data_IF_701327297559
#
_entry.id   IF_701327297559
#
_cell.length_a   1.000
_cell.length_b   1.000
_cell.length_c   1.000
_cell.angle_alpha   90.00
_cell.angle_beta   90.00
_cell.angle_gamma   90.00
#
_symmetry.space_group_name_H-M   'P 1'
#
loop_
_entity.id
_entity.type
_entity.pdbx_description
1 polymer ?
#
# COMPACT_ATOMS: atom_id res chain seq x y z
N UNK A 1 -19.64 23.72 19.23
CA UNK A 1 -18.86 22.18 18.53
C UNK A 1 -17.94 22.55 17.71
N UNK A 2 -16.80 22.08 18.39
CA UNK A 2 -15.64 22.29 17.64
C UNK A 2 -15.18 21.24 16.75
N UNK A 3 -15.38 21.48 15.29
CA UNK A 3 -14.78 20.74 14.43
C UNK A 3 -13.82 19.30 14.15
N UNK A 4 -12.61 20.11 15.04
CA UNK A 4 -11.80 19.38 15.83
C UNK A 4 -12.27 18.34 16.62
N UNK A 5 -12.95 18.91 18.10
CA UNK A 5 -13.19 17.86 19.01
C UNK A 5 -14.35 16.76 19.05
N UNK A 6 -15.15 17.03 18.05
CA UNK A 6 -16.60 16.06 17.95
C UNK A 6 -16.39 15.09 16.65
N UNK A 7 -14.88 14.43 16.70
CA UNK A 7 -14.70 13.42 15.55
C UNK A 7 -14.92 12.08 15.84
N UNK A 8 -15.52 11.02 15.41
CA UNK A 8 -15.76 9.44 15.34
C UNK A 8 -16.97 9.36 16.34
N UNK A 9 -17.37 8.59 17.05
CA UNK A 9 -18.68 8.11 17.63
C UNK A 9 -18.27 8.14 19.07
N UNK A 10 -19.42 8.48 19.72
CA UNK A 10 -19.13 8.40 21.57
C UNK A 10 -19.96 7.53 21.21
N UNK A 11 -19.26 6.15 22.14
CA UNK A 11 -19.26 4.70 22.90
C UNK A 11 -19.34 4.78 24.52
N UNK A 12 -20.22 4.90 24.96
CA UNK A 12 -20.53 4.77 26.38
C UNK A 12 -18.82 4.03 27.27
N UNK A 13 -18.65 4.35 28.00
CA UNK A 13 -17.31 4.30 28.78
C UNK A 13 -15.41 4.57 27.81
N UNK A 14 -15.86 5.51 26.87
CA UNK A 14 -14.88 6.08 26.12
C UNK A 14 -14.69 7.93 26.43
N UNK A 15 -13.68 8.17 26.99
CA UNK A 15 -13.98 9.55 26.82
C UNK A 15 -13.77 11.14 25.36
N UNK A 16 -13.54 10.00 24.75
CA UNK A 16 -12.87 10.65 23.44
C UNK A 16 -13.71 10.39 22.43
N UNK A 17 -14.15 10.54 21.38
CA UNK A 17 -14.35 10.12 19.89
C UNK A 17 -13.58 8.71 19.16
N UNK A 18 -14.46 7.85 19.02
CA UNK A 18 -13.98 6.26 18.99
C UNK A 18 -14.00 5.92 17.22
N UNK A 19 -13.34 5.19 16.97
CA UNK A 19 -13.88 4.42 15.48
C UNK A 19 -13.06 3.06 16.03
N UNK A 20 -13.89 2.26 14.99
CA UNK A 20 -14.00 0.82 15.08
C UNK A 20 -12.73 0.41 14.04
N UNK A 21 -11.86 -0.46 15.10
CA UNK A 21 -10.69 -0.34 13.62
C UNK A 21 -10.64 -1.86 12.89
N UNK A 22 -11.98 -2.12 13.11
CA UNK A 22 -11.72 -3.21 12.20
C UNK A 22 -12.40 -3.04 11.22
N UNK A 23 -13.66 -1.95 11.36
CA UNK A 23 -13.93 -1.32 9.91
C UNK A 23 -13.07 -0.59 8.94
N UNK A 24 -11.59 0.66 10.30
CA UNK A 24 -10.90 1.01 9.17
C UNK A 24 -10.07 0.32 8.53
N UNK A 25 -9.83 -1.08 8.99
CA UNK A 25 -9.05 -2.27 8.45
C UNK A 25 -9.46 -2.75 7.39
N UNK A 26 -10.79 -3.23 7.46
CA UNK A 26 -11.41 -3.76 5.82
C UNK A 26 -11.42 -2.74 5.49
N UNK A 27 -12.00 -1.38 5.43
CA UNK A 27 -12.04 -0.77 4.33
C UNK A 27 -10.59 -0.20 3.89
N UNK A 28 -9.51 -0.49 4.67
CA UNK A 28 -8.56 -0.10 3.69
C UNK A 28 -8.03 -1.53 3.23
N UNK A 29 -8.69 -3.10 3.92
CA UNK A 29 -8.14 -3.78 2.62
C UNK A 29 -8.62 -3.87 1.45
N UNK A 30 -10.22 -3.07 1.53
CA UNK A 30 -11.69 -2.99 0.02
C UNK A 30 -10.70 -2.01 -0.51
N UNK A 31 -9.86 -0.75 -0.39
CA UNK A 31 -9.06 -0.05 -1.19
C UNK A 31 -7.75 -0.64 -1.63
N UNK A 32 -6.96 -1.48 -0.82
CA UNK A 32 -6.03 -1.93 -0.92
C UNK A 32 -6.06 -2.88 -2.41
N UNK A 33 -6.87 -4.00 -2.11
CA UNK A 33 -7.21 -4.80 -3.22
C UNK A 33 -7.63 -4.00 -4.78
N UNK A 34 -8.84 -3.35 -4.52
CA UNK A 34 -9.07 -2.72 -5.68
C UNK A 34 -7.92 -1.87 -6.89
N UNK A 35 -7.47 -0.93 -5.61
CA UNK A 35 -6.04 -0.27 -6.33
C UNK A 35 -4.67 -1.10 -7.03
N UNK A 36 -5.17 -3.00 -6.55
CA UNK A 36 -4.08 -3.76 -7.16
C UNK A 36 -4.61 -4.39 -7.99
N UNK A 37 -5.89 -4.13 -7.87
CA UNK A 37 -6.34 -4.90 -9.31
C UNK A 37 -6.06 -3.50 -10.19
N UNK A 38 -6.26 -2.24 -10.21
CA UNK A 38 -5.99 -1.19 -10.70
C UNK A 38 -5.30 -0.85 -11.83
N UNK A 39 -4.10 -0.93 -10.32
CA UNK A 39 -2.93 -1.26 -10.92
C UNK A 39 -2.29 -2.12 -12.27
N UNK A 40 -2.77 -3.48 -11.94
CA UNK A 40 -3.13 -4.72 -13.01
C UNK A 40 -3.76 -4.53 -13.79
N UNK A 41 -4.85 -3.92 -14.27
CA UNK A 41 -5.22 -3.48 -15.22
C UNK A 41 -5.25 -2.55 -16.19
N UNK A 42 -4.93 -1.62 -15.37
CA UNK A 42 -4.33 -0.14 -16.13
C UNK A 42 -2.91 0.29 -16.64
N UNK A 43 -2.46 -0.69 -16.32
CA UNK A 43 -0.27 -0.55 -16.36
C UNK A 43 -0.49 -2.02 -17.45
N UNK A 44 -1.25 -3.12 -17.09
CA UNK A 44 -1.06 -4.77 -18.02
C UNK A 44 -2.06 -4.61 -19.09
N UNK A 45 -2.94 -3.82 -19.08
CA UNK A 45 -4.42 -3.91 -20.40
C UNK A 45 -3.99 -2.48 -20.71
N UNK A 46 -3.39 -1.78 -20.45
CA UNK A 46 -3.58 -0.33 -20.75
C UNK A 46 -5.19 0.38 -20.20
N UNK A 47 -5.91 0.21 -19.95
CA UNK A 47 -7.32 0.59 -19.86
C UNK A 47 -7.50 1.82 -18.72
N UNK A 48 -6.94 2.95 -19.23
CA UNK A 48 -6.57 4.40 -18.19
C UNK A 48 -8.08 4.82 -17.26
N UNK A 49 -9.70 4.58 -18.26
CA UNK A 49 -10.37 4.73 -17.41
C UNK A 49 -10.31 4.14 -16.11
N UNK A 50 -10.23 2.91 -16.18
CA UNK A 50 -10.40 2.06 -14.35
C UNK A 50 -9.81 3.03 -13.68
N UNK A 51 -8.50 3.25 -13.81
CA UNK A 51 -7.51 4.37 -12.95
C UNK A 51 -7.54 5.18 -12.54
N UNK A 52 -8.91 6.04 -13.68
CA UNK A 52 -9.30 7.09 -13.07
C UNK A 52 -10.47 7.24 -12.15
N UNK A 53 -11.53 6.11 -12.87
CA UNK A 53 -12.51 6.12 -11.67
C UNK A 53 -11.95 5.63 -10.24
N UNK A 54 -10.98 4.93 -10.23
CA UNK A 54 -10.58 4.52 -9.29
C UNK A 54 -10.13 5.67 -8.08
N UNK A 55 -9.57 6.51 -8.91
CA UNK A 55 -8.51 7.42 -8.40
C UNK A 55 -9.18 8.55 -7.36
N UNK A 56 -9.97 8.57 -8.56
CA UNK A 56 -11.44 9.80 -7.98
C UNK A 56 -11.98 9.36 -7.08
N UNK A 57 -12.79 7.98 -6.95
CA UNK A 57 -13.03 7.15 -5.96
C UNK A 57 -12.27 7.56 -4.55
N UNK A 58 -11.15 6.90 -4.69
CA UNK A 58 -10.52 6.72 -3.72
C UNK A 58 -9.99 8.38 -2.89
N UNK A 59 -9.49 9.87 -3.42
CA UNK A 59 -9.38 10.73 -3.34
C UNK A 59 -11.42 11.32 -2.39
N UNK A 60 -12.49 10.88 -3.16
CA UNK A 60 -13.76 11.08 -2.65
C UNK A 60 -13.79 10.38 -1.19
N UNK A 61 -13.09 9.11 -1.29
CA UNK A 61 -13.52 8.20 0.05
C UNK A 61 -12.50 8.66 1.27
N UNK A 62 -11.22 9.07 0.83
CA UNK A 62 -10.37 9.68 1.83
C UNK A 62 -11.06 11.56 2.53
N UNK A 63 -12.01 12.18 1.83
CA UNK A 63 -12.07 13.60 1.76
C UNK A 63 -13.30 13.44 2.40
N UNK A 64 -14.26 12.58 2.40
CA UNK A 64 -15.81 12.24 3.28
C UNK A 64 -15.03 11.58 4.48
N UNK A 65 -14.18 10.46 5.01
CA UNK A 65 -13.45 9.94 5.98
C UNK A 65 -12.86 11.76 7.00
N UNK A 66 -11.93 12.70 6.50
CA UNK A 66 -11.53 13.67 6.98
C UNK A 66 -12.76 14.40 7.83
N UNK A 67 -13.77 14.74 7.00
CA UNK A 67 -15.05 15.25 7.54
C UNK A 67 -16.09 14.29 8.15
N UNK A 68 -16.28 13.69 8.09
CA UNK A 68 -17.01 12.41 8.86
C UNK A 68 -16.82 10.59 8.38
N UNK A 69 -15.96 9.71 9.29
CA UNK A 69 -15.81 8.29 8.95
C UNK A 69 -17.16 7.66 9.03
N UNK A 70 -18.41 7.73 9.28
CA UNK A 70 -19.38 6.90 9.10
C UNK A 70 -20.55 7.08 7.77
N UNK A 71 -19.88 7.99 7.37
CA UNK A 71 -20.45 8.22 5.76
C UNK A 71 -19.46 7.87 4.39
N UNK A 72 -18.15 7.62 5.11
CA UNK A 72 -17.32 7.12 3.79
C UNK A 72 -17.97 5.74 3.22
N UNK A 73 -17.90 5.29 1.65
CA UNK A 73 -18.39 4.52 1.13
C UNK A 73 -17.36 3.03 1.72
N UNK A 74 -16.13 3.66 1.52
CA UNK A 74 -15.39 2.17 1.85
C UNK A 74 -15.33 1.44 3.75
N UNK A 75 -15.95 2.80 4.62
CA UNK A 75 -15.93 2.64 5.46
C UNK A 75 -17.21 1.88 6.22
N UNK A 76 -18.56 2.49 5.23
CA UNK A 76 -19.72 1.31 5.32
C UNK A 76 -19.83 -0.06 4.79
N UNK A 77 -18.88 -0.21 3.29
CA UNK A 77 -18.41 -1.36 2.94
C UNK A 77 -17.78 -2.40 3.65
N UNK A 78 -16.85 -1.65 4.52
CA UNK A 78 -15.67 -2.60 5.86
C UNK A 78 -16.80 -2.71 7.42
N UNK A 79 -17.53 -1.97 7.48
CA UNK A 79 -18.71 -2.23 8.43
C UNK A 79 -19.70 -3.31 8.54
N UNK A 80 -20.16 -3.49 6.86
CA UNK A 80 -21.16 -4.47 6.87
C UNK A 80 -20.44 -6.15 6.96
N UNK A 81 -19.08 -5.61 6.15
CA UNK A 81 -18.46 -7.31 6.11
C UNK A 81 -17.86 -7.25 7.72
N UNK A 82 -17.77 -6.09 8.71
CA UNK A 82 -17.07 -6.60 10.12
C UNK A 82 -18.28 -6.94 11.07
N UNK A 83 -19.50 -6.69 10.73
CA UNK A 83 -20.61 -6.06 11.59
C UNK A 83 -20.89 -7.04 12.76
N UNK A 84 -20.25 -8.18 12.67
CA UNK A 84 -20.69 -9.81 13.69
C UNK A 84 -19.47 -10.11 14.35
N UNK A 85 -18.51 -8.71 14.30
CA UNK A 85 -17.03 -9.53 14.75
C UNK A 85 -17.14 -8.51 15.96
N UNK A 86 -16.66 -8.62 17.03
CA UNK A 86 -16.38 -7.65 18.24
C UNK A 86 -15.88 -6.23 17.81
N UNK A 87 -16.13 -5.02 18.15
CA UNK A 87 -15.59 -3.84 17.77
C UNK A 87 -14.35 -3.39 18.98
N UNK A 88 -13.53 -2.92 18.01
CA UNK A 88 -12.13 -2.58 18.79
C UNK A 88 -11.61 -1.40 18.48
N UNK A 89 -12.08 -0.33 19.67
CA UNK A 89 -11.94 0.93 19.59
C UNK A 89 -10.91 1.52 19.31
N UNK A 90 -10.46 2.38 18.91
CA UNK A 90 -9.37 3.04 18.72
C UNK A 90 -9.52 4.94 18.57
N UNK A 91 -8.63 6.02 19.37
CA UNK A 91 -8.87 6.86 19.13
C UNK A 91 -9.02 7.79 17.76
N UNK A 92 -10.09 8.83 17.54
CA UNK A 92 -10.64 8.96 16.67
C UNK A 92 -9.85 9.63 15.78
N UNK A 93 -9.16 10.79 16.54
CA UNK A 93 -8.20 12.10 16.09
C UNK A 93 -6.96 11.66 15.39
N UNK A 94 -6.09 10.65 15.97
CA UNK A 94 -5.01 10.07 15.37
C UNK A 94 -5.40 9.18 13.90
N UNK A 95 -6.61 8.87 13.81
CA UNK A 95 -7.04 8.10 12.32
C UNK A 95 -7.61 8.82 11.53
N UNK A 96 -8.20 10.17 12.11
CA UNK A 96 -8.40 11.59 11.18
C UNK A 96 -7.32 12.04 10.82
N UNK A 97 -6.02 12.15 11.81
CA UNK A 97 -4.42 12.45 10.86
C UNK A 97 -4.19 11.85 10.06
N UNK A 98 -4.07 10.04 10.33
CA UNK A 98 -3.59 8.97 9.18
C UNK A 98 -4.34 9.26 7.71
N UNK A 99 -5.73 9.66 7.82
CA UNK A 99 -6.74 10.09 6.47
C UNK A 99 -6.36 11.31 5.99
N UNK A 100 -5.98 12.67 6.36
CA UNK A 100 -5.43 14.07 6.64
C UNK A 100 -4.22 13.56 5.41
N UNK A 101 -3.04 12.51 6.31
CA UNK A 101 -1.94 12.37 5.34
C UNK A 101 -2.10 11.60 3.85
N UNK A 102 -2.97 10.95 3.77
CA UNK A 102 -3.29 9.75 2.38
C UNK A 102 -4.26 10.88 1.81
N UNK A 103 -4.80 11.62 1.94
CA UNK A 103 -5.30 12.69 1.61
C UNK A 103 -4.23 13.94 0.39
N UNK A 104 -3.60 13.61 1.47
CA UNK A 104 -2.21 14.51 1.01
C UNK A 104 -1.79 14.19 -0.23
N UNK A 105 -1.21 12.75 -0.03
CA UNK A 105 -0.83 12.05 -0.96
C UNK A 105 -1.71 11.40 -2.30
N UNK A 106 -3.08 11.50 -2.16
CA UNK A 106 -4.28 11.22 -3.30
C UNK A 106 -3.96 12.26 -4.01
N UNK A 107 -4.18 14.01 -3.13
CA UNK A 107 -4.58 14.94 -4.07
C UNK A 107 -3.36 15.51 -5.17
N UNK A 108 -1.92 14.71 -5.36
CA UNK A 108 -1.26 14.83 -6.45
C UNK A 108 -1.73 13.82 -7.71
N UNK A 109 -1.56 12.77 -6.74
CA UNK A 109 -2.48 11.55 -7.65
C UNK A 109 -3.63 12.14 -8.30
N UNK A 110 -4.32 12.76 -8.31
CA UNK A 110 -5.86 13.41 -8.75
C UNK A 110 -5.25 14.50 -10.11
N UNK A 111 -4.19 14.90 -9.85
CA UNK A 111 -3.82 15.91 -10.87
C UNK A 111 -3.46 15.55 -11.92
N UNK A 112 -2.65 14.44 -11.55
CA UNK A 112 -1.36 13.99 -12.64
C UNK A 112 -2.41 12.54 -13.32
N UNK A 113 -3.47 12.02 -12.82
CA UNK A 113 -3.92 10.55 -13.05
C UNK A 113 -4.88 11.04 -13.39
N UNK A 114 -6.16 12.06 -13.47
CA UNK A 114 -7.68 12.12 -13.26
C UNK A 114 -7.68 13.43 -14.20
N UNK A 115 -6.94 14.33 -13.92
CA UNK A 115 -7.26 15.54 -14.46
C UNK A 115 -6.47 15.81 -15.88
N UNK A 116 -4.86 15.63 -15.48
CA UNK A 116 -3.90 15.12 -16.81
C UNK A 116 -3.19 13.83 -16.71
N UNK A 117 -3.45 13.25 -17.96
CA UNK A 117 -3.08 11.92 -18.25
C UNK A 117 -1.85 11.87 -18.32
N UNK A 118 -0.80 11.62 -17.27
CA UNK A 118 0.94 11.83 -17.31
C UNK A 118 0.94 10.63 -16.37
N UNK A 119 1.79 9.36 -17.38
CA UNK A 119 2.14 8.54 -16.74
C UNK A 119 3.79 7.93 -16.32
N UNK A 120 3.87 8.55 -15.64
CA UNK A 120 5.61 8.67 -14.89
C UNK A 120 5.63 7.33 -13.94
N UNK A 121 7.26 6.64 -13.74
CA UNK A 121 7.11 5.91 -13.17
C UNK A 121 7.48 6.51 -11.63
N UNK A 122 7.78 7.89 -11.21
CA UNK A 122 7.55 8.48 -9.85
C UNK A 122 6.65 8.46 -9.24
N UNK A 123 5.38 8.90 -10.71
CA UNK A 123 4.11 8.64 -10.17
C UNK A 123 3.83 7.80 -9.73
N UNK A 124 4.09 6.65 -10.77
CA UNK A 124 3.64 5.18 -9.94
C UNK A 124 3.90 4.58 -9.33
N UNK A 125 5.32 5.34 -8.65
CA UNK A 125 6.10 4.66 -7.26
C UNK A 125 5.17 4.91 -6.11
N UNK A 126 4.50 6.50 -6.93
CA UNK A 126 3.89 7.13 -4.95
C UNK A 126 2.42 6.29 -5.13
N UNK A 127 1.92 6.06 -6.07
CA UNK A 127 0.85 5.08 -5.82
C UNK A 127 0.84 3.95 -5.66
N UNK A 128 2.41 2.94 -5.80
CA UNK A 128 2.72 1.90 -4.94
C UNK A 128 2.90 1.86 -3.65
N UNK A 129 3.17 2.88 -3.10
CA UNK A 129 3.60 3.26 -2.28
C UNK A 129 2.60 3.23 -0.67
N UNK A 130 1.38 4.32 -1.66
CA UNK A 130 0.30 4.42 -0.99
C UNK A 130 -0.67 3.05 -0.68
N UNK A 131 -0.51 2.35 -1.91
CA UNK A 131 -1.01 0.79 -1.58
C UNK A 131 -0.44 0.08 -0.40
N UNK A 132 1.04 0.31 -0.40
CA UNK A 132 2.03 -0.79 0.36
C UNK A 132 1.26 0.40 1.62
N UNK A 133 1.04 1.19 2.30
CA UNK A 133 0.52 1.78 3.80
C UNK A 133 -0.92 1.06 3.90
N UNK A 134 -1.61 1.53 2.71
CA UNK A 134 -3.12 0.55 2.90
C UNK A 134 -3.01 -0.67 3.56
N UNK A 135 -2.29 -2.03 2.54
CA UNK A 135 -1.81 -2.92 3.36
C UNK A 135 -0.95 -3.34 4.10
N UNK A 136 -0.38 -2.81 5.27
CA UNK A 136 0.44 -2.50 6.38
C UNK A 136 -0.47 -2.47 7.12
N UNK A 137 -1.44 -1.56 7.21
CA UNK A 137 -2.96 -1.15 7.66
C UNK A 137 -4.42 -2.61 7.75
N UNK A 138 -3.99 -2.76 7.10
CA UNK A 138 -5.19 -3.97 6.93
C UNK A 138 -4.37 -5.25 7.27
N UNK A 139 -3.00 -5.61 6.54
CA UNK A 139 -3.22 -6.87 7.32
C UNK A 139 -2.16 -6.93 8.68
N UNK A 140 -1.35 -6.34 8.46
CA UNK A 140 -0.74 -6.42 10.05
C UNK A 140 -0.75 -5.48 11.40
N UNK A 141 -2.04 -4.54 10.80
CA UNK A 141 -2.73 -4.03 11.73
C UNK A 141 -1.78 -2.64 12.23
N UNK A 142 -0.94 -2.35 11.36
CA UNK A 142 0.17 -1.03 11.31
C UNK A 142 -0.32 -0.49 10.46
N UNK A 143 -0.79 1.01 11.39
CA UNK A 143 -1.29 2.18 10.51
C UNK A 143 0.07 3.40 10.79
N UNK A 144 0.61 3.81 10.17
CA UNK A 144 2.05 4.37 10.07
C UNK A 144 1.41 5.72 10.06
N UNK A 145 0.48 6.13 9.94
CA UNK A 145 0.06 7.21 9.91
C UNK A 145 -0.41 7.87 11.53
N UNK A 146 -0.68 6.63 11.91
CA UNK A 146 -0.87 6.78 13.32
C UNK A 146 0.38 7.16 14.37
N UNK A 147 1.33 6.37 13.76
CA UNK A 147 2.71 6.05 14.58
C UNK A 147 3.52 7.50 14.04
N UNK A 148 3.21 8.48 13.22
CA UNK A 148 3.78 9.45 12.85
C UNK A 148 2.97 10.66 13.66
N UNK A 149 1.56 10.28 14.18
CA UNK A 149 0.62 11.32 14.53
C UNK A 149 1.45 10.89 16.51
N UNK A 150 1.66 9.85 16.84
CA UNK A 150 2.29 9.53 18.07
C UNK A 150 3.89 10.39 18.15
N UNK A 151 4.61 10.23 17.16
CA UNK A 151 5.69 10.78 17.49
C UNK A 151 6.05 12.52 17.37
N UNK A 152 4.71 13.26 16.81
CA UNK A 152 4.58 14.40 16.70
C UNK A 152 4.08 14.84 18.19
N UNK A 153 2.68 14.58 18.67
CA UNK A 153 2.45 15.09 19.53
C UNK A 153 2.85 14.38 20.87
N UNK A 154 3.35 13.42 21.00
CA UNK A 154 4.71 12.98 21.95
C UNK A 154 3.11 12.67 23.19
N UNK A 155 2.31 12.34 22.72
CA UNK A 155 1.19 12.02 23.60
C UNK A 155 0.89 10.29 23.32
N UNK A 156 1.15 9.53 23.97
CA UNK A 156 0.58 8.23 24.37
C UNK A 156 -0.90 7.95 23.08
N UNK A 157 -0.81 7.36 21.95
CA UNK A 157 -2.50 7.36 21.16
C UNK A 157 -3.37 6.93 22.38
N UNK A 158 -4.44 7.42 22.66
CA UNK A 158 -5.33 7.32 23.71
C UNK A 158 -6.60 5.88 23.05
N UNK A 159 -6.29 4.43 23.96
CA UNK A 159 -7.10 2.98 23.21
C UNK A 159 -6.18 2.67 21.88
N UNK A 160 -5.76 2.13 22.18
CA UNK A 160 -4.64 1.52 21.33
C UNK A 160 -5.18 0.18 20.78
N UNK A 161 -5.43 -0.35 19.22
CA UNK A 161 -5.94 -1.59 18.72
C UNK A 161 -4.92 -2.49 19.32
N UNK A 162 -6.05 -3.86 19.61
CA UNK A 162 -5.23 -4.87 19.92
C UNK A 162 -4.18 -4.85 21.45
N UNK A 163 -4.34 -3.08 22.04
CA UNK A 163 -4.18 -3.23 23.50
C UNK A 163 -2.21 -3.11 23.18
N UNK A 164 -2.02 -2.58 21.73
CA UNK A 164 -0.19 -2.50 21.51
C UNK A 164 0.33 -1.33 22.76
N UNK A 165 -0.01 -0.35 23.09
CA UNK A 165 -0.23 0.56 23.99
C UNK A 165 -0.23 0.21 25.50
N UNK A 166 -0.64 -1.01 26.22
CA UNK A 166 -0.34 -2.13 27.14
C UNK A 166 0.87 -2.74 27.49
N UNK A 167 1.69 -2.75 28.52
CA UNK A 167 3.15 -3.16 28.36
C UNK A 167 2.23 -4.24 28.72
N UNK A 168 1.91 -5.14 27.84
CA UNK A 168 1.65 -7.03 27.51
C UNK A 168 2.87 -7.82 27.76
N UNK A 169 3.28 -8.80 28.59
CA UNK A 169 4.16 -9.62 28.38
C UNK A 169 3.88 -10.70 27.19
N UNK A 170 4.38 -11.14 26.28
CA UNK A 170 4.15 -11.94 25.31
C UNK A 170 3.68 -12.86 25.62
N UNK A 171 2.57 -13.85 25.25
CA UNK A 171 1.50 -15.04 25.77
C UNK A 171 2.62 -16.05 24.89
N UNK A 172 2.98 -17.18 25.56
CA UNK A 172 3.94 -18.49 25.28
C UNK A 172 3.36 -18.62 23.46
N UNK A 173 2.17 -18.78 23.06
CA UNK A 173 1.77 -18.89 21.74
C UNK A 173 2.31 -18.06 20.91
N UNK A 174 2.65 -16.65 21.40
CA UNK A 174 3.83 -15.61 20.57
C UNK A 174 5.01 -15.89 20.30
N UNK A 175 5.57 -16.83 20.95
CA UNK A 175 6.77 -17.21 20.84
C UNK A 175 7.51 -17.98 20.22
N UNK A 176 8.67 -17.65 19.28
CA UNK A 176 9.22 -18.98 18.52
C UNK A 176 9.66 -19.48 19.37
N UNK A 177 9.63 -20.89 19.13
CA UNK A 177 10.74 -22.32 19.12
C UNK A 177 11.69 -21.67 18.46
N UNK A 178 13.39 -21.91 18.75
CA UNK A 178 14.52 -22.11 17.81
C UNK A 178 13.98 -22.51 16.20
N UNK A 179 13.52 -23.62 16.11
CA UNK A 179 13.14 -24.43 14.65
C UNK A 179 11.91 -23.72 14.05
N UNK A 180 10.65 -22.73 14.18
CA UNK A 180 10.21 -21.89 13.94
C UNK A 180 11.11 -20.90 13.49
N UNK A 181 12.01 -19.91 14.63
CA UNK A 181 12.82 -19.12 14.01
C UNK A 181 13.63 -19.64 12.44
N UNK A 182 13.90 -20.84 12.84
CA UNK A 182 14.61 -20.93 11.42
C UNK A 182 13.89 -20.71 10.17
N UNK A 183 12.67 -22.06 10.21
CA UNK A 183 12.14 -21.93 8.97
C UNK A 183 11.34 -20.88 8.57
N UNK A 184 11.34 -19.70 10.05
CA UNK A 184 10.68 -18.15 9.13
C UNK A 184 11.80 -17.04 8.41
N UNK A 185 12.90 -17.51 8.85
CA UNK A 185 14.34 -17.05 8.39
C UNK A 185 14.01 -17.89 7.23
N UNK A 186 14.42 -19.00 6.84
CA UNK A 186 14.83 -19.82 5.54
C UNK A 186 13.62 -19.45 4.60
N UNK A 187 12.40 -19.84 5.00
CA UNK A 187 11.13 -18.26 4.02
C UNK A 187 11.31 -17.10 3.68
N UNK A 188 11.60 -16.54 4.52
CA UNK A 188 11.95 -14.63 4.11
C UNK A 188 13.00 -14.87 3.26
N UNK A 189 13.83 -15.18 3.91
CA UNK A 189 15.13 -15.38 2.59
C UNK A 189 14.86 -16.21 1.18
N UNK A 190 14.08 -17.01 1.20
CA UNK A 190 13.60 -17.43 -0.07
C UNK A 190 12.83 -16.68 -0.93
N UNK A 191 11.52 -16.02 -0.07
CA UNK A 191 10.88 -15.26 -0.94
C UNK A 191 11.85 -14.31 -1.57
N UNK A 192 13.02 -13.35 -0.54
CA UNK A 192 13.85 -12.30 -1.05
C UNK A 192 14.58 -12.75 -2.50
N UNK A 193 15.25 -13.94 -2.00
CA UNK A 193 16.24 -14.16 -2.94
C UNK A 193 15.32 -14.67 -4.11
N UNK A 194 14.53 -15.71 -4.37
CA UNK A 194 13.66 -16.09 -5.64
C UNK A 194 12.82 -14.81 -6.39
N UNK A 195 12.49 -13.37 -5.45
CA UNK A 195 12.17 -12.47 -6.11
C UNK A 195 13.09 -11.68 -6.68
N UNK A 196 13.88 -11.57 -6.05
CA UNK A 196 15.47 -10.80 -6.90
C UNK A 196 16.08 -12.20 -8.04
N UNK A 197 16.08 -13.39 -8.00
CA UNK A 197 16.67 -14.13 -9.27
C UNK A 197 15.78 -13.94 -10.18
N UNK A 198 14.20 -13.92 -9.95
CA UNK A 198 13.14 -13.89 -10.78
C UNK A 198 13.06 -12.48 -11.69
N UNK A 199 13.77 -11.40 -11.06
CA UNK A 199 13.32 -10.24 -11.78
C UNK A 199 14.70 -10.45 -12.20
N UNK A 200 16.16 -10.46 -11.71
CA UNK A 200 17.06 -10.64 -12.70
C UNK A 200 17.32 -12.02 -14.19
N UNK A 201 16.49 -12.43 -14.09
CA UNK A 201 15.99 -13.71 -15.49
C UNK A 201 15.45 -13.34 -16.14
N UNK A 202 14.33 -12.76 -15.57
CA UNK A 202 12.89 -12.36 -16.68
C UNK A 202 13.60 -11.14 -17.69
N UNK A 203 13.14 -11.13 -18.62
CA UNK A 203 13.26 -10.31 -20.08
C UNK A 203 12.39 -9.21 -19.49
N UNK A 204 12.30 -8.09 -19.04
CA UNK A 204 11.47 -7.02 -18.66
C UNK A 204 10.45 -6.55 -20.21
N UNK A 205 9.18 -6.79 -19.55
CA UNK A 205 8.24 -7.05 -21.16
C UNK A 205 7.23 -5.38 -21.26
N UNK A 206 7.81 -4.88 -19.67
CA UNK A 206 7.13 -3.52 -19.50
C UNK A 206 8.14 -2.06 -19.47
N UNK A 207 8.02 -1.34 -19.56
CA UNK A 207 9.10 -0.18 -18.80
C UNK A 207 9.38 0.12 -17.50
N UNK A 208 8.36 -0.32 -16.34
CA UNK A 208 8.47 -0.33 -15.22
C UNK A 208 9.45 -2.02 -14.98
N UNK A 209 9.73 -2.89 -15.74
CA UNK A 209 10.31 -4.44 -16.07
C UNK A 209 11.84 -3.86 -16.06
N UNK A 210 12.01 -2.95 -17.13
CA UNK A 210 12.97 -2.38 -17.94
C UNK A 210 13.89 -1.73 -16.52
N UNK A 211 12.97 -0.71 -15.87
CA UNK A 211 13.64 -0.04 -15.13
C UNK A 211 14.27 -1.02 -13.97
N UNK A 212 13.62 -1.66 -13.53
CA UNK A 212 13.65 -2.27 -11.72
C UNK A 212 14.68 -3.65 -12.66
N UNK A 213 14.40 -3.88 -13.75
CA UNK A 213 15.93 -5.03 -14.47
C UNK A 213 17.57 -4.18 -14.07
N UNK A 214 17.61 -2.97 -14.41
CA UNK A 214 18.80 -2.15 -14.65
C UNK A 214 18.98 -2.12 -13.28
N UNK A 215 17.99 -1.72 -12.80
CA UNK A 215 18.35 -1.41 -10.56
C UNK A 215 18.59 -2.83 -10.06
N UNK A 216 18.43 -3.76 -10.52
CA UNK A 216 18.68 -5.11 -10.10
C UNK A 216 20.00 -5.34 -10.39
N UNK A 217 20.36 -5.15 -11.52
CA UNK A 217 21.63 -5.52 -11.97
C UNK A 217 23.15 -5.43 -11.78
N UNK A 218 24.14 -5.40 -11.68
CA UNK A 218 25.24 -5.06 -11.91
C UNK A 218 25.71 -4.17 -12.93
N UNK A 219 26.36 -3.11 -12.89
CA UNK A 219 26.85 -2.03 -14.23
C UNK A 219 27.90 -3.01 -15.07
N UNK A 220 28.34 -4.68 -14.79
CA UNK A 220 29.22 -5.41 -15.68
C UNK A 220 28.01 -6.42 -16.22
N UNK A 221 27.12 -6.74 -16.06
CA UNK A 221 26.26 -7.19 -15.75
C UNK A 221 25.19 -6.80 -16.93
N UNK A 222 24.67 -5.68 -16.64
CA UNK A 222 23.89 -4.83 -18.02
C UNK A 222 25.03 -4.69 -19.28
N UNK A 223 25.92 -4.41 -19.39
CA UNK A 223 26.88 -4.13 -19.95
C UNK A 223 27.08 -5.75 -21.47
N UNK A 224 26.86 -6.72 -20.27
CA UNK A 224 27.42 -7.98 -20.80
C UNK A 224 25.99 -8.75 -21.80
N UNK A 225 24.98 -7.93 -21.12
CA UNK A 225 23.73 -7.82 -21.94
C UNK A 225 23.41 -7.03 -23.07
N UNK A 226 23.72 -6.07 -23.16
CA UNK A 226 23.89 -4.80 -24.25
C UNK A 226 24.65 -5.13 -25.40
N UNK A 227 25.43 -6.24 -25.13
CA UNK A 227 26.81 -6.71 -25.70
C UNK A 227 26.58 -7.72 -26.30
N UNK A 228 25.73 -8.63 -25.80
CA UNK A 228 25.07 -9.74 -26.62
C UNK A 228 23.45 -9.89 -27.30
N UNK A 229 23.08 -8.40 -26.77
CA UNK A 229 21.64 -7.61 -27.93
C UNK A 229 22.22 -6.79 -29.12
N UNK A 230 23.64 -6.14 -28.89
CA UNK A 230 24.01 -5.57 -30.05
C UNK A 230 24.73 -6.71 -31.22
N UNK A 231 25.33 -7.69 -30.21
CA UNK A 231 26.18 -8.96 -31.74
C UNK A 231 24.86 -9.71 -32.17
N UNK A 232 23.65 -9.58 -31.51
CA UNK A 232 22.32 -10.45 -32.18
C UNK A 232 22.10 -9.51 -32.65
N UNK A 233 21.77 -8.42 -32.98
CA UNK A 233 21.18 -7.06 -34.14
C UNK A 233 22.57 -7.41 -35.25
N UNK A 234 23.78 -7.28 -35.18
CA UNK A 234 24.51 -7.58 -35.57
C UNK A 234 24.45 -8.82 -36.90
N UNK A 235 24.01 -9.75 -35.96
CA UNK A 235 24.31 -11.34 -36.99
C UNK A 235 22.90 -11.32 -37.58
N UNK A 236 21.45 -10.32 -37.24
CA UNK A 236 20.48 -10.25 -37.57
C UNK A 236 20.59 -9.50 -39.04
N UNK A 237 21.40 -8.26 -38.92
CA UNK A 237 21.56 -6.96 -40.06
C UNK A 237 22.66 -7.62 -41.05
N UNK A 238 23.61 -8.60 -40.77
CA UNK A 238 24.49 -9.83 -41.40
C UNK A 238 23.81 -10.79 -42.05
N UNK A 239 22.91 -11.40 -41.45
CA UNK A 239 21.86 -12.57 -42.01
C UNK A 239 21.10 -12.47 -42.97
N UNK A 240 20.59 -10.94 -43.31
CA UNK A 240 19.88 -10.60 -44.21
C UNK A 240 20.22 -10.20 -45.76
N UNK A 241 22.04 -9.89 -45.57
CA UNK A 241 22.39 -10.47 -46.96
C UNK A 241 23.05 -11.56 -47.57
N UNK A 242 22.83 -12.58 -47.18
CA UNK A 242 23.20 -13.64 -47.84
C UNK A 242 22.13 -14.41 -48.35
N UNK A 243 20.49 -14.08 -48.37
CA UNK A 243 19.38 -14.78 -48.89
C UNK A 243 18.65 -14.35 -50.22
N UNK A 244 19.70 -13.37 -51.16
CA UNK A 244 19.32 -12.92 -52.19
C UNK A 244 19.87 -13.43 -53.20
#
# INVERSE_FOLDING_TARGET
>A
MNFISDYGAKVPGYDIGVINEREARAAAGILGMLGMIVIFVGIGFNHTIVARVYLAFLFLDFTIRIITPTYAPSMLMGKFFVRNQKPEYVGAAQKRFAWIMGWFIALPMMWWFVINWDINFYKVLICVLCLTLVFFESAFSICVGCMIYKFFTKEDPMHCPGGVCEVRTKEPIQLFNPIQKVIALLTMTGIVVGTYLFLAHTKPQTFFGEFLHEAVLTDAQLQKEKNEAADKEAEAFFGEDEDE
#
